data_IF_638683048972
#
_entry.id   IF_638683048972
#
_cell.length_a   1.000
_cell.length_b   1.000
_cell.length_c   1.000
_cell.angle_alpha   90.00
_cell.angle_beta   90.00
_cell.angle_gamma   90.00
#
_symmetry.space_group_name_H-M   'P 1'
#
loop_
_entity.id
_entity.type
_entity.pdbx_description
1 polymer ?
#
# COMPACT_ATOMS: atom_id res chain seq x y z
N UNK A 1 -3.43 -1.43 60.61
CA UNK A 1 -2.27 -1.67 59.36
C UNK A 1 -1.66 -3.13 59.50
N UNK A 2 -1.30 -3.38 60.20
CA UNK A 2 -0.53 -4.19 60.70
C UNK A 2 -1.61 -5.88 59.75
N UNK A 3 -2.62 -5.79 59.45
CA UNK A 3 -3.44 -6.99 58.99
C UNK A 3 -2.97 -6.66 57.69
N UNK A 4 -2.96 -5.52 56.57
CA UNK A 4 -2.71 -6.08 55.25
C UNK A 4 -1.41 -6.51 54.90
N UNK A 5 -0.15 -5.95 56.10
CA UNK A 5 0.73 -5.96 55.93
C UNK A 5 1.60 -7.99 56.37
N UNK A 6 0.88 -8.15 57.25
CA UNK A 6 0.95 -9.38 57.86
C UNK A 6 -0.07 -10.86 56.38
N UNK A 7 -0.67 -10.29 55.86
CA UNK A 7 -1.74 -11.16 54.65
C UNK A 7 -0.60 -11.04 53.67
N UNK A 8 0.12 -10.00 52.82
CA UNK A 8 0.95 -10.14 52.52
C UNK A 8 2.21 -10.34 52.64
N UNK A 9 3.05 -10.76 53.64
CA UNK A 9 3.90 -11.54 54.13
C UNK A 9 3.77 -13.10 53.82
N UNK A 10 2.63 -13.33 54.42
CA UNK A 10 2.06 -14.92 54.09
C UNK A 10 2.18 -15.45 52.78
N UNK A 11 1.29 -14.49 51.70
CA UNK A 11 1.22 -14.58 50.57
C UNK A 11 2.51 -14.96 49.83
N UNK A 12 3.74 -13.93 50.32
CA UNK A 12 5.13 -13.86 49.74
C UNK A 12 5.30 -15.81 49.98
N UNK A 13 5.24 -16.12 51.59
CA UNK A 13 5.27 -17.24 51.96
C UNK A 13 5.25 -18.03 51.51
N UNK A 14 4.29 -18.46 50.92
CA UNK A 14 3.48 -19.23 50.49
C UNK A 14 3.65 -19.50 48.88
N UNK A 15 4.17 -18.68 48.47
CA UNK A 15 4.84 -18.56 46.65
C UNK A 15 6.61 -19.01 46.99
N UNK A 16 7.36 -18.90 48.08
CA UNK A 16 8.46 -19.40 48.16
C UNK A 16 8.40 -20.75 48.61
N UNK A 17 7.40 -21.05 49.11
CA UNK A 17 7.34 -22.68 49.96
C UNK A 17 6.64 -23.56 48.86
N UNK A 18 5.96 -23.45 47.62
CA UNK A 18 5.30 -23.71 46.24
C UNK A 18 6.31 -23.49 45.02
N UNK A 19 7.32 -23.16 44.92
CA UNK A 19 8.13 -22.26 43.59
C UNK A 19 8.00 -22.47 42.59
N UNK A 20 8.35 -24.35 42.19
CA UNK A 20 7.89 -25.30 41.44
C UNK A 20 6.66 -25.30 40.60
N UNK A 21 5.10 -24.77 41.81
CA UNK A 21 3.89 -24.82 41.09
C UNK A 21 3.55 -23.52 40.51
N UNK A 22 4.41 -22.68 41.53
CA UNK A 22 4.49 -20.72 40.85
C UNK A 22 5.24 -20.55 39.80
N UNK A 23 6.27 -20.99 39.63
CA UNK A 23 7.11 -20.82 38.46
C UNK A 23 6.08 -21.41 37.47
N UNK A 24 5.87 -22.88 37.36
CA UNK A 24 4.70 -23.32 36.38
C UNK A 24 3.27 -22.30 35.88
N UNK A 25 2.94 -21.65 36.96
CA UNK A 25 1.72 -21.11 36.68
C UNK A 25 2.11 -19.66 35.75
N UNK A 26 3.20 -19.11 36.36
CA UNK A 26 3.70 -17.82 36.05
C UNK A 26 4.44 -17.85 34.33
N UNK A 27 4.66 -18.97 33.97
CA UNK A 27 5.29 -19.41 32.30
C UNK A 27 4.11 -19.61 31.50
N UNK A 28 3.07 -20.63 32.21
CA UNK A 28 1.59 -20.65 31.39
C UNK A 28 0.94 -19.15 31.06
N UNK A 29 1.05 -18.90 32.16
CA UNK A 29 0.38 -17.09 32.33
C UNK A 29 1.08 -16.32 31.05
N UNK A 30 2.69 -16.29 30.96
CA UNK A 30 3.44 -15.11 30.33
C UNK A 30 3.64 -15.97 28.77
N UNK A 31 3.75 -17.03 28.62
CA UNK A 31 3.58 -17.97 27.62
C UNK A 31 1.75 -18.04 26.76
N UNK A 32 0.68 -17.63 27.39
CA UNK A 32 -0.50 -17.66 27.24
C UNK A 32 -0.64 -15.80 26.26
N UNK A 33 0.11 -14.79 27.21
CA UNK A 33 -0.07 -13.30 26.98
C UNK A 33 1.01 -13.04 25.52
N UNK A 34 2.05 -13.93 25.91
CA UNK A 34 2.78 -13.78 24.61
C UNK A 34 2.47 -14.18 23.12
N UNK A 35 1.73 -15.70 23.31
CA UNK A 35 1.29 -15.74 22.46
C UNK A 35 0.06 -14.73 21.34
N UNK A 36 -0.60 -14.49 22.25
CA UNK A 36 -2.03 -13.45 21.61
C UNK A 36 -1.19 -12.46 21.50
N UNK A 37 -0.02 -11.63 22.29
CA UNK A 37 0.51 -10.63 21.86
C UNK A 37 0.90 -10.65 20.36
N UNK A 38 1.66 -11.67 20.03
CA UNK A 38 1.86 -12.38 18.15
C UNK A 38 1.16 -12.28 17.96
N UNK A 39 -0.02 -12.52 18.08
CA UNK A 39 -0.92 -12.76 17.23
C UNK A 39 -1.53 -11.56 17.12
N UNK A 40 -1.59 -10.26 17.93
CA UNK A 40 -2.39 -9.01 17.60
C UNK A 40 -1.34 -8.29 16.93
N UNK A 41 0.05 -8.18 17.08
CA UNK A 41 1.13 -7.79 15.79
C UNK A 41 1.14 -8.37 14.63
N UNK A 42 0.85 -9.75 14.53
CA UNK A 42 1.12 -10.32 13.38
C UNK A 42 -0.18 -10.18 12.28
N UNK A 43 -1.86 -9.60 12.94
CA UNK A 43 -2.56 -9.13 12.89
C UNK A 43 -2.55 -7.79 11.91
N UNK A 44 -1.84 -6.83 13.11
CA UNK A 44 -1.60 -5.39 12.22
C UNK A 44 -0.68 -5.45 10.88
N UNK A 45 0.46 -6.65 10.99
CA UNK A 45 1.28 -6.56 9.96
C UNK A 45 0.82 -6.53 8.84
N UNK A 46 -0.42 -8.25 8.51
CA UNK A 46 -0.66 -8.23 7.60
C UNK A 46 -1.80 -7.40 6.71
N UNK A 47 -2.55 -6.53 7.96
CA UNK A 47 -3.26 -5.31 7.41
C UNK A 47 -2.75 -4.47 6.67
N UNK A 48 -1.25 -4.24 7.27
CA UNK A 48 -0.52 -3.19 6.81
C UNK A 48 0.04 -3.52 4.91
N UNK A 49 0.08 -4.96 5.05
CA UNK A 49 0.59 -5.49 3.55
C UNK A 49 -0.42 -5.47 3.08
N UNK A 50 -1.81 -5.95 3.59
CA UNK A 50 -2.90 -5.78 2.97
C UNK A 50 -3.15 -4.83 1.96
N UNK A 51 -3.04 -2.95 2.67
CA UNK A 51 -3.69 -2.26 2.48
C UNK A 51 -2.19 -1.61 1.67
N UNK A 52 -0.94 -1.85 2.19
CA UNK A 52 0.07 -1.77 0.89
C UNK A 52 0.02 -1.85 -0.57
N UNK A 53 -0.44 -3.51 -0.60
CA UNK A 53 -0.57 -4.14 -2.24
C UNK A 53 -2.15 -3.40 -2.87
N UNK A 54 -3.19 -3.44 -1.82
CA UNK A 54 -4.16 -2.41 -2.67
C UNK A 54 -4.20 -1.08 -2.75
N UNK A 55 -3.17 -0.43 -2.31
CA UNK A 55 -2.88 1.21 -2.85
C UNK A 55 -1.97 0.98 -3.67
N UNK A 56 -1.01 0.24 -4.49
CA UNK A 56 -0.54 -0.49 -6.11
C UNK A 56 -1.53 -0.71 -6.74
N UNK A 57 -2.43 -0.88 -6.80
CA UNK A 57 -3.88 -1.06 -8.03
C UNK A 57 -4.06 0.32 -8.57
N UNK A 58 -2.98 0.48 -9.48
CA UNK A 58 -3.30 1.96 -10.61
C UNK A 58 -3.51 0.78 -12.02
N UNK A 59 -4.68 2.27 -12.81
CA UNK A 59 -4.63 1.95 -14.24
C UNK A 59 -3.55 2.64 -15.02
N UNK A 60 -3.00 2.14 -15.67
CA UNK A 60 -1.77 3.09 -16.40
C UNK A 60 -2.45 3.41 -18.06
N UNK A 61 -3.16 4.65 -18.13
CA UNK A 61 -3.02 5.10 -19.63
C UNK A 61 -1.82 5.47 -20.50
N UNK A 62 -1.45 5.26 -21.74
CA UNK A 62 -0.56 5.52 -22.49
C UNK A 62 -1.28 6.65 -23.19
N UNK A 63 -0.38 7.95 -23.16
CA UNK A 63 -0.76 9.00 -23.76
C UNK A 63 -0.23 9.20 -25.69
N UNK A 64 -0.89 9.49 -26.32
CA UNK A 64 -0.81 9.61 -27.39
C UNK A 64 0.17 10.45 -28.24
N UNK A 65 1.41 10.52 -29.16
CA UNK A 65 2.14 11.40 -29.48
C UNK A 65 1.51 12.58 -30.24
N UNK A 66 2.00 13.82 -29.48
CA UNK A 66 1.48 15.19 -29.77
C UNK A 66 -0.25 15.19 -29.43
N UNK A 67 -0.66 14.42 -27.99
CA UNK A 67 -1.84 15.50 -28.04
C UNK A 67 -1.67 16.67 -27.24
N UNK A 68 -3.18 17.27 -27.60
CA UNK A 68 -3.13 18.51 -27.28
C UNK A 68 -3.00 18.94 -25.00
N UNK A 69 -2.50 20.15 -24.66
CA UNK A 69 -2.40 19.83 -23.11
C UNK A 69 -3.57 20.23 -22.32
N UNK A 70 -4.56 20.84 -23.16
CA UNK A 70 -5.73 21.24 -23.46
C UNK A 70 -6.56 20.04 -22.76
N UNK A 71 -6.24 18.80 -24.10
CA UNK A 71 -7.32 17.84 -24.12
C UNK A 71 -6.22 16.80 -22.76
N UNK A 72 -5.19 16.72 -22.82
CA UNK A 72 -4.93 16.17 -21.17
C UNK A 72 -5.10 16.35 -20.10
N UNK A 73 -5.72 17.80 -19.68
CA UNK A 73 -6.38 18.56 -18.78
C UNK A 73 -7.59 18.15 -18.29
N UNK A 74 -8.11 18.25 -19.68
CA UNK A 74 -9.54 17.97 -19.59
C UNK A 74 -9.65 16.45 -18.91
N UNK A 75 -9.06 15.32 -20.01
CA UNK A 75 -9.13 13.96 -19.27
C UNK A 75 -8.99 13.73 -17.98
N UNK A 76 -7.61 14.72 -17.39
CA UNK A 76 -7.58 14.36 -15.90
C UNK A 76 -8.14 14.99 -14.98
N UNK A 77 -8.86 16.14 -15.47
CA UNK A 77 -10.00 16.54 -14.60
C UNK A 77 -11.55 15.38 -14.41
N UNK A 78 -11.94 14.96 -15.93
CA UNK A 78 -12.52 14.06 -15.91
C UNK A 78 -12.70 12.75 -14.81
N UNK A 79 -11.25 12.24 -15.36
CA UNK A 79 -11.18 10.84 -14.21
C UNK A 79 -10.86 11.23 -12.90
N UNK A 80 -10.60 12.43 -12.36
CA UNK A 80 -10.42 12.90 -11.16
C UNK A 80 -11.68 12.83 -10.38
N UNK A 81 -13.23 13.13 -11.28
CA UNK A 81 -14.07 13.28 -10.80
C UNK A 81 -14.74 11.70 -10.74
N UNK A 82 -14.28 10.98 -11.02
CA UNK A 82 -14.90 9.81 -10.72
C UNK A 82 -15.25 9.17 -9.55
N UNK A 83 -16.09 8.19 -9.41
CA UNK A 83 -16.32 7.79 -8.07
C UNK A 83 -15.23 6.26 -8.03
N UNK A 84 -14.35 6.23 -7.28
CA UNK A 84 -13.33 5.57 -6.64
C UNK A 84 -12.08 5.65 -6.99
N UNK A 85 -11.84 7.00 -7.93
CA UNK A 85 -10.55 7.30 -8.10
C UNK A 85 -9.76 8.38 -6.91
N UNK A 86 -8.50 7.98 -6.31
CA UNK A 86 -7.95 8.51 -5.38
C UNK A 86 -7.02 9.16 -5.92
N UNK A 87 -6.08 8.86 -7.02
CA UNK A 87 -5.11 9.89 -7.50
C UNK A 87 -5.11 9.82 -9.27
N UNK A 88 -4.53 10.91 -9.75
CA UNK A 88 -4.58 11.18 -10.83
C UNK A 88 -2.93 11.68 -11.28
N UNK A 89 -1.99 11.06 -11.81
CA UNK A 89 -0.52 11.19 -11.76
C UNK A 89 -0.30 11.24 -13.44
N UNK A 90 -0.27 12.76 -13.78
CA UNK A 90 0.62 12.51 -15.48
C UNK A 90 2.01 12.35 -15.36
N UNK A 91 2.75 11.32 -15.83
CA UNK A 91 3.92 11.45 -16.21
C UNK A 91 4.75 11.54 -17.43
N UNK A 92 5.45 12.63 -17.80
CA UNK A 92 6.38 12.79 -18.68
C UNK A 92 6.92 11.55 -19.95
N UNK A 93 7.24 11.60 -21.15
CA UNK A 93 8.24 10.99 -21.49
C UNK A 93 9.73 11.34 -20.70
N UNK A 94 9.71 12.10 -20.08
CA UNK A 94 11.16 12.61 -19.37
C UNK A 94 11.08 12.28 -18.38
N UNK A 95 10.53 12.06 -17.34
CA UNK A 95 9.92 11.53 -16.18
C UNK A 95 10.12 10.34 -16.16
N UNK A 96 9.49 9.70 -17.06
CA UNK A 96 9.33 8.35 -17.52
C UNK A 96 10.75 7.71 -17.89
N UNK A 97 11.58 8.31 -18.44
CA UNK A 97 12.97 7.71 -18.64
C UNK A 97 13.73 8.50 -17.43
N UNK A 98 13.67 9.04 -16.48
CA UNK A 98 14.23 9.03 -15.41
C UNK A 98 13.83 8.29 -14.21
N UNK A 99 12.74 7.54 -13.93
CA UNK A 99 12.19 6.73 -13.72
C UNK A 99 12.84 5.40 -13.79
N UNK A 100 12.58 5.10 -14.53
CA UNK A 100 13.17 4.00 -15.61
C UNK A 100 14.71 3.76 -15.41
N UNK A 101 15.61 4.92 -15.53
CA UNK A 101 17.16 4.82 -15.41
C UNK A 101 17.65 4.64 -13.40
N UNK A 102 16.48 5.42 -12.71
CA UNK A 102 16.18 5.17 -11.49
C UNK A 102 16.00 3.62 -10.72
N UNK A 103 15.11 2.89 -11.29
CA UNK A 103 14.39 1.74 -11.15
C UNK A 103 15.48 0.47 -11.53
N UNK A 104 16.08 0.98 -12.80
CA UNK A 104 16.92 -0.19 -13.75
C UNK A 104 18.42 -0.25 -13.96
N UNK A 105 18.33 -1.30 -13.32
CA UNK A 105 20.45 -1.37 -13.30
C UNK A 105 21.10 -1.62 -14.38
N UNK A 106 20.16 -1.25 -15.46
CA UNK A 106 20.94 -1.45 -17.07
C UNK A 106 20.24 -0.39 -17.80
N UNK A 107 20.40 0.89 -17.15
CA UNK A 107 19.83 2.45 -17.85
C UNK A 107 20.63 2.78 -19.10
N UNK A 108 21.81 1.76 -19.47
CA UNK A 108 22.28 2.04 -20.34
C UNK A 108 21.94 1.28 -22.18
N UNK A 109 20.71 0.55 -21.63
CA UNK A 109 19.53 0.39 -22.82
C UNK A 109 19.33 0.90 -23.88
N UNK A 110 18.67 2.15 -22.71
CA UNK A 110 18.10 3.00 -23.61
C UNK A 110 19.17 4.53 -24.48
N UNK A 111 20.04 4.52 -24.03
CA UNK A 111 21.22 5.00 -24.58
C UNK A 111 21.53 4.49 -26.18
N UNK A 112 21.18 3.11 -26.22
CA UNK A 112 22.08 2.10 -27.01
C UNK A 112 20.27 2.79 -28.51
N UNK A 113 19.21 2.67 -27.96
CA UNK A 113 18.12 3.14 -28.61
C UNK A 113 17.98 4.21 -29.65
N UNK A 114 19.12 5.23 -29.38
CA UNK A 114 18.92 6.20 -29.82
C UNK A 114 17.81 7.33 -29.71
N UNK A 115 17.36 7.26 -28.75
CA UNK A 115 16.17 8.39 -28.02
C UNK A 115 15.03 7.56 -27.20
N UNK A 116 14.54 8.63 -26.60
CA UNK A 116 13.72 8.02 -25.66
C UNK A 116 12.49 6.73 -25.96
N UNK A 117 12.31 5.73 -26.06
CA UNK A 117 11.04 5.07 -26.25
C UNK A 117 10.15 4.72 -25.55
N UNK A 118 9.79 5.00 -24.39
CA UNK A 118 8.72 5.68 -23.40
C UNK A 118 8.01 6.31 -23.72
N UNK A 119 6.66 6.11 -23.60
CA UNK A 119 5.53 6.74 -23.82
C UNK A 119 4.99 7.87 -22.38
N UNK A 120 4.38 9.17 -22.96
CA UNK A 120 4.33 9.10 -21.68
C UNK A 120 2.72 8.31 -20.80
N UNK A 121 2.34 8.60 -20.00
CA UNK A 121 1.28 7.97 -19.30
C UNK A 121 0.25 8.87 -18.28
N UNK A 122 -0.62 8.55 -17.87
CA UNK A 122 -1.73 8.88 -16.79
C UNK A 122 -1.83 7.93 -15.58
N UNK A 123 -1.59 7.80 -14.85
CA UNK A 123 -1.32 6.61 -13.76
C UNK A 123 -2.49 6.94 -13.00
N UNK A 124 -3.08 6.11 -12.46
CA UNK A 124 -4.46 6.51 -12.00
C UNK A 124 -4.97 5.32 -10.82
N UNK A 125 -4.72 5.99 -9.50
CA UNK A 125 -5.04 5.19 -8.17
C UNK A 125 -6.03 5.42 -7.67
N UNK A 126 -6.70 4.26 -7.53
CA UNK A 126 -7.52 3.52 -7.31
C UNK A 126 -8.09 3.57 -5.73
N UNK A 127 -9.18 4.04 -5.11
CA UNK A 127 -9.89 3.52 -3.64
C UNK A 127 -10.21 1.95 -3.05
N UNK A 128 -10.35 1.33 -4.37
CA UNK A 128 -10.82 0.07 -4.29
C UNK A 128 -10.12 -0.77 -5.45
N UNK A 129 -9.73 -1.61 -5.39
CA UNK A 129 -9.05 -2.60 -6.42
C UNK A 129 -10.03 -3.49 -7.13
N UNK A 130 -11.58 -3.35 -5.90
CA UNK A 130 -12.35 -4.14 -7.22
C UNK A 130 -12.93 -3.65 -7.94
N UNK A 131 -13.12 -2.23 -8.09
CA UNK A 131 -13.26 -1.05 -8.81
C UNK A 131 -13.02 -1.04 -10.21
N UNK A 132 -11.60 -1.21 -10.50
CA UNK A 132 -10.86 -1.33 -11.16
C UNK A 132 -11.32 -1.38 -13.11
N UNK A 133 -12.23 -2.75 -13.11
CA UNK A 133 -12.81 -3.03 -14.52
C UNK A 133 -14.12 -2.29 -14.89
N UNK A 134 -14.22 -1.60 -13.52
CA UNK A 134 -16.10 -0.74 -13.79
C UNK A 134 -15.09 0.61 -14.11
N UNK A 135 -14.34 1.21 -13.25
CA UNK A 135 -13.54 2.71 -13.81
C UNK A 135 -12.85 2.34 -14.90
N UNK A 136 -11.82 1.54 -15.21
CA UNK A 136 -11.42 1.27 -16.75
C UNK A 136 -12.14 1.20 -17.98
N UNK A 137 -13.69 0.48 -17.32
CA UNK A 137 -14.54 0.78 -18.85
C UNK A 137 -14.99 2.12 -18.75
N UNK A 138 -15.17 2.77 -18.16
CA UNK A 138 -15.80 4.53 -17.53
C UNK A 138 -14.96 5.38 -18.51
N UNK A 139 -13.48 5.04 -18.52
CA UNK A 139 -12.53 6.23 -18.77
C UNK A 139 -12.66 5.80 -20.21
N UNK A 140 -12.54 4.36 -20.77
CA UNK A 140 -12.33 3.98 -22.41
C UNK A 140 -13.36 3.95 -23.03
N UNK A 141 -15.00 4.46 -22.19
CA UNK A 141 -15.84 4.83 -23.21
C UNK A 141 -16.39 6.59 -23.50
N UNK A 142 -15.17 7.08 -22.56
CA UNK A 142 -15.00 8.80 -22.84
C UNK A 142 -14.85 9.24 -23.81
N UNK A 143 -15.56 10.05 -24.95
CA UNK A 143 -14.29 10.75 -26.42
C UNK A 143 -13.25 11.12 -25.47
N UNK A 144 -13.38 11.71 -24.85
CA UNK A 144 -11.98 12.80 -23.98
C UNK A 144 -10.97 11.85 -23.91
N UNK A 145 -11.19 10.71 -23.26
CA UNK A 145 -9.81 9.88 -23.34
C UNK A 145 -9.66 9.32 -24.68
N UNK A 146 -10.69 9.04 -25.99
CA UNK A 146 -10.03 8.33 -27.14
C UNK A 146 -9.22 9.61 -27.96
N UNK A 147 -9.48 10.81 -27.40
CA UNK A 147 -8.51 11.92 -28.34
C UNK A 147 -6.62 11.60 -27.77
N UNK A 148 -6.67 11.60 -26.67
CA UNK A 148 -4.96 11.25 -25.54
C UNK A 148 -4.76 10.28 -25.65
N UNK A 149 -5.31 8.94 -25.74
CA UNK A 149 -4.94 7.72 -25.12
C UNK A 149 -4.94 6.69 -26.46
N UNK A 150 -4.10 5.87 -26.62
CA UNK A 150 -4.93 4.30 -27.03
C UNK A 150 -5.46 3.37 -26.18
N UNK A 151 -6.03 2.09 -27.34
CA UNK A 151 -6.33 1.45 -26.07
C UNK A 151 -5.72 0.27 -25.78
#
# INVERSE_FOLDING_TARGET
>A
MSSILYFFKQSIQGFARNLSTTLGSIITIFLSLFIIGLFLVGATVVDNIVKSVESEVSITAYVKDGAEQADLDAVQNYIKGLDGVSNVTFTTKEQALEEFRAMSSNADIVDELGGNPLPASINIELSNPQQVQDVANQIQSSELFAKVADE
#
